data_IF_047684354749
#
_entry.id   IF_047684354749
#
_cell.length_a   1.000
_cell.length_b   1.000
_cell.length_c   1.000
_cell.angle_alpha   90.00
_cell.angle_beta   90.00
_cell.angle_gamma   90.00
#
_symmetry.space_group_name_H-M   'P 1'
#
loop_
_entity.id
_entity.type
_entity.pdbx_description
1 polymer ?
#
# COMPACT_ATOMS: atom_id res chain seq x y z
N UNK A 1 -22.49 16.99 -1.20
CA UNK A 1 -21.76 17.11 -2.50
C UNK A 1 -20.81 18.36 -2.19
N UNK A 2 -19.31 17.65 -1.94
CA UNK A 2 -18.49 18.75 -2.28
C UNK A 2 -18.48 20.06 -3.03
N UNK A 3 -18.49 21.43 -2.85
CA UNK A 3 -18.59 22.13 -4.02
C UNK A 3 -17.37 21.98 -4.71
N UNK A 4 -17.57 22.09 -5.81
CA UNK A 4 -16.35 22.44 -7.13
C UNK A 4 -14.96 22.80 -7.40
N UNK A 5 -15.43 24.53 -6.64
CA UNK A 5 -14.12 25.34 -5.76
C UNK A 5 -13.31 24.43 -5.63
N UNK A 6 -13.81 23.49 -4.09
CA UNK A 6 -12.86 22.52 -3.39
C UNK A 6 -11.75 21.37 -4.53
N UNK A 7 -12.44 20.84 -5.42
CA UNK A 7 -11.82 19.97 -6.10
C UNK A 7 -10.81 20.37 -6.80
N UNK A 8 -10.89 21.73 -7.09
CA UNK A 8 -9.56 22.41 -7.72
C UNK A 8 -8.70 22.47 -6.89
N UNK A 9 -9.26 23.23 -5.21
CA UNK A 9 -7.71 22.80 -4.31
C UNK A 9 -7.27 21.64 -4.10
N UNK A 10 -7.56 20.58 -4.10
CA UNK A 10 -7.66 19.16 -3.71
C UNK A 10 -6.71 18.83 -4.53
N UNK A 11 -6.91 19.08 -5.94
CA UNK A 11 -6.11 18.61 -7.31
C UNK A 11 -4.81 19.58 -7.33
N UNK A 12 -4.86 20.97 -6.86
CA UNK A 12 -3.71 21.84 -6.37
C UNK A 12 -2.66 21.55 -5.26
N UNK A 13 -3.53 20.96 -4.00
CA UNK A 13 -3.08 20.33 -3.42
C UNK A 13 -2.06 18.83 -3.93
N UNK A 14 -2.69 18.43 -4.21
CA UNK A 14 -2.00 16.97 -4.79
C UNK A 14 -1.01 17.15 -5.84
N UNK A 15 -1.45 18.03 -6.88
CA UNK A 15 -0.01 18.00 -7.56
C UNK A 15 1.12 18.93 -7.14
N UNK A 16 1.11 19.85 -6.13
CA UNK A 16 2.25 20.30 -5.15
C UNK A 16 2.87 19.71 -4.48
N UNK A 17 2.35 18.76 -4.33
CA UNK A 17 2.91 17.09 -3.13
C UNK A 17 3.27 16.37 -4.55
N UNK A 18 3.25 15.91 -5.26
CA UNK A 18 3.97 15.52 -6.67
C UNK A 18 5.34 15.86 -6.83
N UNK A 19 4.90 17.11 -6.70
CA UNK A 19 6.31 18.03 -7.47
C UNK A 19 7.46 18.15 -6.53
N UNK A 20 6.83 17.60 -5.20
CA UNK A 20 7.98 17.89 -3.70
C UNK A 20 8.66 15.96 -3.97
N UNK A 21 10.00 16.48 -4.21
CA UNK A 21 10.61 15.07 -4.44
C UNK A 21 11.59 14.42 -3.02
N UNK A 22 10.50 15.35 -1.89
CA UNK A 22 10.61 14.58 -0.44
C UNK A 22 9.78 14.69 0.02
N UNK A 23 8.90 13.74 0.55
CA UNK A 23 8.33 13.74 1.48
C UNK A 23 8.41 14.33 2.54
N UNK A 24 7.63 15.05 3.32
CA UNK A 24 7.77 16.10 4.63
C UNK A 24 5.91 16.10 5.00
N UNK A 25 6.23 16.35 6.31
CA UNK A 25 4.99 16.97 6.80
C UNK A 25 4.57 17.99 6.77
N UNK A 26 3.31 18.45 6.22
CA UNK A 26 3.21 20.03 5.21
C UNK A 26 1.93 20.20 6.43
N UNK A 27 1.34 19.32 7.04
CA UNK A 27 0.39 19.68 7.92
C UNK A 27 0.81 19.67 9.54
N UNK A 28 0.55 20.95 10.78
CA UNK A 28 1.05 20.53 12.25
C UNK A 28 -0.27 19.68 12.45
N UNK A 29 -0.86 18.31 11.40
CA UNK A 29 -1.44 17.72 12.40
C UNK A 29 -1.12 16.25 13.36
N UNK A 30 -1.34 16.22 13.91
CA UNK A 30 -0.79 14.85 14.98
C UNK A 30 -0.78 13.75 13.62
N UNK A 31 0.17 12.72 14.02
CA UNK A 31 0.50 11.70 12.95
C UNK A 31 -0.45 10.71 13.25
N UNK A 32 -1.17 10.51 12.17
CA UNK A 32 -2.16 9.68 12.54
C UNK A 32 -1.49 8.01 12.12
N UNK A 33 0.01 7.82 12.11
CA UNK A 33 0.73 6.92 11.97
C UNK A 33 1.46 6.75 13.34
N UNK A 34 2.33 5.81 13.85
CA UNK A 34 3.59 5.81 14.89
C UNK A 34 4.63 6.56 14.25
N UNK A 35 5.15 7.09 15.43
CA UNK A 35 7.00 7.48 15.29
C UNK A 35 7.70 6.48 14.45
N UNK A 36 8.07 7.35 13.29
CA UNK A 36 9.28 6.65 11.99
C UNK A 36 10.32 6.52 12.93
N UNK A 37 11.07 6.77 13.95
CA UNK A 37 12.16 6.42 13.94
C UNK A 37 11.84 5.13 15.34
N UNK A 38 11.21 4.98 15.69
CA UNK A 38 10.34 3.52 16.35
C UNK A 38 10.14 2.49 15.85
N UNK A 39 9.56 2.62 14.28
CA UNK A 39 8.94 1.73 13.29
C UNK A 39 10.20 1.67 12.52
N UNK A 40 11.10 2.45 12.16
CA UNK A 40 12.20 2.10 10.94
C UNK A 40 13.09 0.97 12.16
N UNK A 41 12.90 0.50 13.21
CA UNK A 41 13.87 -0.49 13.86
C UNK A 41 13.41 -1.70 13.48
N UNK A 42 11.72 -1.71 12.97
CA UNK A 42 11.20 -2.88 13.27
C UNK A 42 10.97 -3.11 11.51
N UNK A 43 11.45 -2.44 10.77
CA UNK A 43 11.92 -2.67 9.22
C UNK A 43 12.84 -2.98 9.01
N UNK A 44 14.05 -2.77 9.56
CA UNK A 44 15.19 -3.38 9.84
C UNK A 44 14.84 -4.25 9.79
N UNK A 45 14.98 -5.14 11.33
CA UNK A 45 14.79 -6.84 11.56
C UNK A 45 14.09 -7.16 10.65
N UNK A 46 13.09 -6.58 10.02
CA UNK A 46 12.32 -7.39 8.83
C UNK A 46 13.09 -7.35 7.31
N UNK A 47 13.89 -6.39 7.18
CA UNK A 47 14.74 -6.28 6.04
C UNK A 47 15.70 -7.47 6.01
N UNK A 48 16.68 -7.59 7.49
CA UNK A 48 17.55 -7.94 7.60
C UNK A 48 17.00 -9.66 8.20
N UNK A 49 16.07 -10.30 8.52
CA UNK A 49 15.36 -11.46 8.17
C UNK A 49 14.16 -11.84 7.42
N UNK A 50 14.98 -11.10 5.77
CA UNK A 50 14.26 -11.59 4.63
C UNK A 50 14.82 -12.62 4.07
N UNK A 51 13.90 -13.89 3.91
CA UNK A 51 14.25 -15.00 3.38
C UNK A 51 13.86 -15.05 1.59
N UNK A 52 14.77 -16.02 1.14
CA UNK A 52 13.82 -16.03 -0.78
C UNK A 52 12.74 -16.05 -1.01
N UNK A 53 11.68 -16.49 0.17
CA UNK A 53 10.58 -16.98 -0.61
C UNK A 53 9.51 -14.89 -0.35
N UNK A 54 10.28 -14.53 0.83
CA UNK A 54 9.55 -12.82 0.99
C UNK A 54 10.59 -12.06 -0.31
N UNK A 55 11.46 -12.61 -0.78
CA UNK A 55 12.32 -12.13 -2.02
C UNK A 55 11.23 -12.28 -3.45
N UNK A 56 10.90 -13.42 -3.48
CA UNK A 56 10.25 -14.12 -4.56
C UNK A 56 8.55 -13.38 -4.45
N UNK A 57 7.60 -13.48 -3.89
CA UNK A 57 6.58 -12.59 -3.20
C UNK A 57 6.66 -11.65 -3.63
N UNK A 58 7.32 -10.94 -3.19
CA UNK A 58 8.01 -9.80 -3.23
C UNK A 58 7.80 -9.16 -5.30
N UNK A 59 8.78 -9.92 -5.53
CA UNK A 59 9.21 -9.57 -7.16
C UNK A 59 7.92 -10.14 -8.05
N UNK A 60 7.42 -11.14 -7.52
CA UNK A 60 5.80 -11.69 -8.11
C UNK A 60 4.64 -10.68 -7.82
N UNK A 61 5.11 -9.79 -6.74
CA UNK A 61 3.63 -8.73 -6.92
C UNK A 61 3.74 -7.65 -6.95
N UNK A 62 5.18 -7.00 -7.17
CA UNK A 62 5.28 -5.93 -7.59
C UNK A 62 5.05 -4.68 -8.14
N UNK A 63 4.51 -5.72 -9.57
CA UNK A 63 3.94 -4.95 -10.50
C UNK A 63 2.51 -4.80 -10.25
N UNK A 64 2.28 -5.94 -9.77
CA UNK A 64 0.72 -6.18 -9.46
C UNK A 64 0.48 -7.34 -8.73
N UNK A 65 -0.53 -7.40 -7.51
CA UNK A 65 -0.51 -7.95 -6.10
C UNK A 65 -1.61 -9.28 -7.25
N UNK A 66 -2.29 -8.50 -8.20
CA UNK A 66 -3.35 -9.78 -8.89
C UNK A 66 -2.46 -11.47 -9.02
N UNK A 67 -1.08 -11.61 -9.39
CA UNK A 67 -0.65 -12.36 -10.02
C UNK A 67 -0.05 -13.47 -8.32
N UNK A 68 -0.61 -12.78 -7.15
CA UNK A 68 -0.97 -13.62 -5.92
C UNK A 68 -1.92 -14.66 -5.70
N UNK A 69 -2.79 -13.97 -6.75
CA UNK A 69 -4.43 -14.47 -6.45
C UNK A 69 -5.06 -15.12 -7.80
N UNK A 70 -4.42 -15.34 -8.63
CA UNK A 70 -5.00 -15.31 -10.39
C UNK A 70 -5.13 -16.90 -10.02
N UNK A 71 -4.60 -17.64 -9.55
CA UNK A 71 -3.89 -19.46 -9.64
C UNK A 71 -4.78 -20.18 -8.57
N UNK A 72 -6.12 -19.55 -7.85
CA UNK A 72 -6.91 -19.50 -6.87
C UNK A 72 -8.33 -19.30 -7.50
N UNK A 73 -8.43 -18.44 -8.72
CA UNK A 73 -10.30 -17.59 -9.17
C UNK A 73 -10.37 -18.60 -10.44
N UNK A 74 -11.50 -17.95 -11.04
CA UNK A 74 -11.62 -18.16 -12.32
C UNK A 74 -11.38 -16.78 -12.87
N UNK A 75 -11.67 -15.80 -12.49
CA UNK A 75 -11.51 -14.48 -13.11
C UNK A 75 -10.04 -14.50 -13.97
N UNK A 76 -9.94 -14.24 -14.84
CA UNK A 76 -8.85 -13.60 -15.66
C UNK A 76 -8.19 -12.37 -15.34
N UNK A 77 -6.49 -12.61 -15.19
CA UNK A 77 -6.20 -11.44 -14.81
C UNK A 77 -6.60 -10.03 -15.11
N UNK A 78 -7.05 -9.86 -16.52
CA UNK A 78 -6.99 -8.33 -16.99
C UNK A 78 -8.68 -8.02 -15.87
N UNK A 79 -9.44 -8.91 -15.45
CA UNK A 79 -10.58 -9.23 -14.66
C UNK A 79 -10.46 -8.33 -13.49
N UNK A 80 -9.09 -8.82 -12.54
CA UNK A 80 -8.60 -8.89 -11.74
C UNK A 80 -7.95 -7.65 -10.83
N UNK A 81 -7.32 -7.51 -12.29
CA UNK A 81 -6.39 -6.22 -12.23
C UNK A 81 -7.80 -4.81 -12.51
N UNK A 82 -8.42 -4.72 -13.41
CA UNK A 82 -9.33 -3.94 -13.76
C UNK A 82 -10.43 -3.68 -11.77
N UNK A 83 -10.02 -4.49 -11.59
CA UNK A 83 -10.97 -4.14 -9.85
C UNK A 83 -10.08 -3.57 -9.16
N UNK A 84 -8.81 -3.66 -8.83
CA UNK A 84 -8.06 -3.38 -8.13
C UNK A 84 -7.52 -1.77 -8.34
N UNK A 85 -7.57 -1.53 -9.55
CA UNK A 85 -7.04 -0.47 -10.27
C UNK A 85 -8.13 0.37 -10.85
N UNK A 86 -9.42 0.20 -10.34
CA UNK A 86 -10.80 1.03 -10.48
C UNK A 86 -10.35 2.31 -10.48
N UNK A 87 -10.63 3.41 -11.29
CA UNK A 87 -10.72 4.77 -10.78
C UNK A 87 -10.86 5.46 -9.21
N UNK A 88 -11.99 4.86 -8.57
CA UNK A 88 -12.23 5.01 -7.09
C UNK A 88 -11.03 4.73 -6.01
N UNK A 89 -10.72 3.49 -6.63
CA UNK A 89 -9.75 2.59 -5.88
C UNK A 89 -8.42 3.45 -5.76
N UNK A 90 -7.63 3.64 -6.68
CA UNK A 90 -6.68 4.77 -7.13
C UNK A 90 -6.81 6.00 -6.66
N UNK A 91 -7.68 6.84 -6.79
CA UNK A 91 -8.07 7.92 -6.66
C UNK A 91 -7.85 7.51 -4.59
N UNK A 92 -8.38 6.95 -4.16
CA UNK A 92 -8.80 6.86 -2.61
C UNK A 92 -7.35 6.69 -2.43
N UNK A 93 -6.49 5.58 -2.95
CA UNK A 93 -5.17 5.57 -2.31
C UNK A 93 -4.85 6.83 -2.43
N UNK A 94 -4.42 7.77 -3.65
CA UNK A 94 -3.59 8.46 -3.98
C UNK A 94 -3.99 9.52 -2.87
N UNK A 95 -4.73 10.38 -2.71
CA UNK A 95 -5.76 11.01 -2.50
C UNK A 95 -4.99 10.89 -0.61
N UNK A 96 -5.12 9.99 0.06
CA UNK A 96 -4.81 9.51 1.22
C UNK A 96 -3.39 9.58 1.33
N UNK A 97 -2.45 9.36 -0.01
CA UNK A 97 -1.27 9.37 0.27
C UNK A 97 -0.58 10.26 0.72
N UNK A 98 -1.18 11.40 -0.74
CA UNK A 98 -0.78 12.81 -0.93
C UNK A 98 -1.22 13.73 0.20
N UNK A 99 -2.51 14.00 1.00
CA UNK A 99 -2.95 14.36 2.34
C UNK A 99 -1.72 13.85 3.66
N UNK A 100 -1.66 12.50 3.65
CA UNK A 100 -0.57 12.60 4.78
C UNK A 100 0.75 12.67 4.52
N UNK A 101 0.93 12.75 3.24
CA UNK A 101 2.47 12.60 3.25
C UNK A 101 3.66 12.03 3.77
N UNK A 102 3.39 10.73 4.05
CA UNK A 102 4.44 10.15 4.80
C UNK A 102 5.71 9.82 4.37
N UNK A 103 6.89 10.08 4.72
CA UNK A 103 8.07 9.13 4.22
C UNK A 103 8.35 7.96 4.47
N UNK A 104 9.18 7.85 3.28
CA UNK A 104 9.39 5.91 3.55
C UNK A 104 10.42 5.59 3.99
N UNK A 105 10.33 4.15 4.65
CA UNK A 105 11.32 3.82 4.94
C UNK A 105 12.77 4.47 4.75
N UNK A 106 13.41 4.22 3.59
CA UNK A 106 14.41 4.75 3.30
C UNK A 106 15.04 6.20 3.21
N UNK A 107 13.82 6.64 3.69
CA UNK A 107 13.92 8.44 3.46
C UNK A 107 14.44 8.61 4.95
N UNK A 108 14.18 7.62 5.65
CA UNK A 108 14.47 7.78 7.12
C UNK A 108 15.58 7.21 7.79
N UNK A 109 16.13 6.15 6.97
CA UNK A 109 17.26 5.18 7.16
C UNK A 109 17.90 4.88 5.74
N UNK A 110 18.74 5.97 5.29
CA UNK A 110 19.61 6.44 3.99
C UNK A 110 20.44 4.82 3.72
N UNK A 111 20.77 3.87 4.90
CA UNK A 111 21.59 2.60 4.67
C UNK A 111 20.38 1.55 4.85
N UNK A 112 19.51 1.85 5.17
CA UNK A 112 18.55 0.76 4.82
C UNK A 112 18.61 -0.15 3.57
N UNK A 113 18.60 -1.57 3.37
CA UNK A 113 18.54 -2.42 2.28
C UNK A 113 17.69 -2.86 1.84
N UNK A 114 16.78 -1.54 1.09
CA UNK A 114 15.72 -1.98 0.24
C UNK A 114 15.68 -2.32 -0.96
N UNK A 115 14.51 -3.18 -1.45
CA UNK A 115 14.55 -4.12 -2.76
C UNK A 115 14.30 -2.51 -3.84
N UNK A 116 14.15 -2.82 -5.10
CA UNK A 116 14.03 -1.41 -5.76
C UNK A 116 12.66 -2.65 -6.45
N UNK A 117 11.77 -0.88 -6.24
CA UNK A 117 10.46 -1.20 -6.96
C UNK A 117 10.01 -0.13 -7.69
N UNK A 118 9.22 -0.52 -8.64
CA UNK A 118 8.80 0.36 -9.98
C UNK A 118 7.82 1.32 -9.54
N UNK A 119 7.57 0.64 -8.31
CA UNK A 119 6.05 1.63 -8.27
C UNK A 119 6.14 1.96 -6.31
N UNK A 120 7.60 2.85 -6.00
CA UNK A 120 7.22 3.31 -4.73
C UNK A 120 7.55 4.73 -4.76
N UNK A 121 7.54 5.21 -5.75
CA UNK A 121 7.77 6.80 -5.90
C UNK A 121 6.56 7.78 -5.09
N UNK A 122 5.74 7.23 -4.78
CA UNK A 122 4.44 7.65 -3.63
C UNK A 122 4.52 7.65 -2.39
N UNK A 123 4.40 8.67 -1.70
CA UNK A 123 4.83 8.46 -0.27
C UNK A 123 4.15 7.07 0.53
N UNK A 124 4.68 6.82 1.55
CA UNK A 124 4.45 5.57 2.29
C UNK A 124 3.05 5.30 2.32
N UNK A 125 2.22 5.99 3.25
CA UNK A 125 0.82 5.66 3.78
C UNK A 125 -0.09 6.75 2.86
N UNK A 126 -0.94 5.44 2.85
CA UNK A 126 -1.56 4.37 3.17
C UNK A 126 -0.14 3.14 2.05
N UNK A 127 -0.05 2.08 2.21
CA UNK A 127 0.15 1.16 1.59
C UNK A 127 -0.58 0.55 0.18
N UNK A 128 -0.13 1.18 -0.91
CA UNK A 128 -0.85 0.77 -1.98
C UNK A 128 -1.18 -0.48 -2.67
N UNK A 129 -0.50 -1.34 -1.87
CA UNK A 129 -0.24 -2.91 -2.52
C UNK A 129 -1.12 -3.47 -1.33
N UNK A 130 -0.62 -3.27 -0.67
CA UNK A 130 -1.82 -3.72 0.90
C UNK A 130 -3.34 -3.65 0.83
N UNK A 131 -3.15 -1.86 0.65
CA UNK A 131 -5.05 -1.46 0.17
C UNK A 131 -5.54 -2.54 -0.69
N UNK A 132 -4.68 -2.78 -2.26
CA UNK A 132 -5.13 -3.56 -3.05
C UNK A 132 -5.56 -5.33 -2.92
N UNK A 133 -4.35 -5.67 -2.22
CA UNK A 133 -4.77 -7.11 -1.56
C UNK A 133 -5.75 -7.36 -0.23
N UNK A 134 -5.81 -6.73 0.48
CA UNK A 134 -7.12 -6.68 1.43
C UNK A 134 -8.67 -6.31 0.67
N UNK A 135 -9.08 -5.62 -0.39
CA UNK A 135 -9.37 -5.11 -1.43
C UNK A 135 -9.53 -6.17 -2.11
N UNK A 136 -9.03 -6.55 -2.83
CA UNK A 136 -9.29 -8.16 -3.81
C UNK A 136 -9.70 -9.31 -2.93
N UNK A 137 -9.03 -9.62 -1.84
CA UNK A 137 -9.26 -10.43 -0.58
C UNK A 137 -10.63 -10.25 -0.29
N UNK A 138 -11.08 -9.21 -0.24
CA UNK A 138 -12.83 -9.37 0.35
C UNK A 138 -13.91 -9.58 -0.64
N UNK A 139 -13.75 -8.55 -1.67
CA UNK A 139 -14.10 -9.10 -3.45
C UNK A 139 -13.82 -10.62 -3.50
N UNK A 140 -13.03 -11.22 -3.32
CA UNK A 140 -12.81 -12.49 -3.91
C UNK A 140 -13.49 -13.48 -2.45
N UNK A 141 -13.67 -13.19 -1.91
CA UNK A 141 -14.47 -14.07 -0.68
C UNK A 141 -15.76 -13.42 -0.86
N UNK A 142 -16.31 -12.81 -0.98
CA UNK A 142 -18.06 -12.33 -0.85
C UNK A 142 -18.60 -13.30 -2.69
N UNK A 143 -17.36 -13.75 -3.61
CA UNK A 143 -17.53 -14.41 -4.42
C UNK A 143 -17.41 -16.50 -4.29
N UNK A 144 -16.57 -16.47 -3.87
CA UNK A 144 -15.94 -17.54 -2.94
C UNK A 144 -15.42 -17.74 -1.73
N UNK A 145 -17.02 -17.86 -0.68
CA UNK A 145 -16.75 -17.94 0.25
C UNK A 145 -16.10 -18.89 1.27
N UNK A 146 -15.87 -20.06 0.48
CA UNK A 146 -14.89 -21.03 1.31
C UNK A 146 -13.68 -21.02 0.85
N UNK A 147 -13.32 -20.33 0.32
CA UNK A 147 -11.96 -19.62 0.21
C UNK A 147 -11.26 -18.13 0.77
N UNK A 148 -12.41 -17.88 1.71
CA UNK A 148 -11.69 -16.62 2.66
C UNK A 148 -10.50 -16.54 3.12
N UNK A 149 -10.32 -17.64 3.83
CA UNK A 149 -9.48 -17.84 4.64
C UNK A 149 -7.84 -17.92 3.69
N UNK A 150 -8.27 -18.27 2.72
CA UNK A 150 -7.02 -18.59 1.79
C UNK A 150 -6.44 -16.29 1.63
N UNK A 151 -7.71 -15.69 0.86
CA UNK A 151 -7.74 -14.91 0.22
C UNK A 151 -7.01 -14.18 1.44
N UNK A 152 -7.38 -13.94 2.82
CA UNK A 152 -7.17 -13.19 3.43
C UNK A 152 -5.19 -13.33 3.65
N UNK A 153 -4.99 -14.37 3.63
CA UNK A 153 -3.59 -15.62 3.80
C UNK A 153 -2.78 -14.45 2.85
N UNK A 154 -2.96 -14.51 1.82
CA UNK A 154 -2.87 -14.15 0.68
C UNK A 154 -2.68 -12.12 0.84
N UNK A 155 -3.45 -11.49 1.42
CA UNK A 155 -3.45 -10.61 1.09
C UNK A 155 -2.33 -9.94 2.42
N UNK A 156 -2.49 -10.82 3.44
CA UNK A 156 -1.62 -10.79 4.42
C UNK A 156 0.16 -10.76 4.05
N UNK A 157 -0.15 -11.93 3.24
CA UNK A 157 1.77 -11.97 2.77
C UNK A 157 2.14 -11.24 1.65
N UNK A 158 1.15 -10.69 1.11
CA UNK A 158 1.42 -10.08 -0.20
C UNK A 158 1.79 -8.48 0.93
N UNK A 159 1.09 -7.99 1.79
CA UNK A 159 1.38 -6.84 2.90
C UNK A 159 2.86 -6.70 3.08
N UNK A 160 3.30 -8.07 3.84
CA UNK A 160 3.89 -8.44 4.90
C UNK A 160 5.23 -8.10 3.59
N UNK A 161 5.36 -9.02 2.74
CA UNK A 161 6.55 -8.43 1.64
C UNK A 161 6.47 -7.26 0.95
N UNK A 162 5.98 -6.16 1.40
CA UNK A 162 6.14 -4.72 1.17
C UNK A 162 7.07 -4.34 2.36
N UNK A 163 7.02 -4.75 3.53
CA UNK A 163 7.80 -4.51 4.64
C UNK A 163 8.86 -5.36 4.87
N UNK A 164 9.32 -6.65 4.35
CA UNK A 164 10.47 -7.31 3.87
C UNK A 164 11.36 -6.53 2.82
N UNK A 165 11.01 -6.24 1.69
CA UNK A 165 11.22 -5.20 0.88
C UNK A 165 11.99 -3.83 1.36
N UNK A 166 11.77 -3.44 2.56
CA UNK A 166 11.93 -2.15 3.08
C UNK A 166 11.17 -0.85 2.79
N UNK A 167 10.41 -1.04 1.84
CA UNK A 167 9.25 -0.25 1.15
C UNK A 167 7.99 0.64 2.19
N UNK A 168 7.54 0.03 2.56
CA UNK A 168 6.78 0.42 3.48
C UNK A 168 7.28 -0.08 5.34
N UNK A 169 6.11 0.60 6.12
CA UNK A 169 6.01 0.56 7.50
C UNK A 169 4.80 -0.34 7.69
N UNK A 170 4.99 -1.40 9.20
CA UNK A 170 3.90 -2.27 9.44
C UNK A 170 2.56 -1.52 9.87
N UNK A 171 2.71 -0.24 9.93
CA UNK A 171 1.52 0.69 10.30
C UNK A 171 0.93 1.10 8.62
N UNK A 172 1.26 1.19 7.84
CA UNK A 172 1.35 1.68 6.59
C UNK A 172 -0.02 0.73 5.96
N UNK A 173 0.87 -0.58 6.24
CA UNK A 173 -0.42 -1.86 6.15
C UNK A 173 -1.51 -2.11 6.84
N UNK A 174 -1.40 -1.80 7.90
CA UNK A 174 -2.42 -2.06 8.87
C UNK A 174 -3.73 -0.86 8.80
N UNK A 175 -3.22 0.49 8.65
CA UNK A 175 -4.24 1.73 8.02
C UNK A 175 -4.80 0.82 6.87
N UNK A 176 -4.03 0.38 5.59
CA UNK A 176 -4.93 0.04 4.49
C UNK A 176 -5.77 -1.11 4.56
N UNK A 177 -5.60 -1.92 5.67
CA UNK A 177 -6.73 -2.92 6.28
C UNK A 177 -7.68 -2.43 6.58
N UNK A 178 -7.20 -1.41 7.70
CA UNK A 178 -8.48 -0.74 8.64
C UNK A 178 -9.39 0.28 7.13
N UNK A 179 -8.90 0.72 6.36
CA UNK A 179 -9.97 1.50 5.50
C UNK A 179 -10.62 0.53 4.27
N UNK A 180 -10.21 -0.86 4.22
CA UNK A 180 -10.83 -1.68 3.53
C UNK A 180 -11.60 -2.02 4.27
N UNK A 181 -11.55 -3.03 5.43
CA UNK A 181 -12.83 -3.19 6.49
C UNK A 181 -13.56 -2.13 6.62
N UNK A 182 -13.51 -0.84 6.64
CA UNK A 182 -14.46 0.33 7.11
C UNK A 182 -15.37 0.75 5.58
N UNK A 183 -14.99 0.77 4.74
CA UNK A 183 -15.46 1.37 3.60
C UNK A 183 -15.79 -0.07 2.45
N UNK A 184 -15.60 -0.74 2.43
CA UNK A 184 -16.19 -2.60 1.80
C UNK A 184 -16.60 -3.42 2.55
#
# INVERSE_FOLDING_TARGET
MIPKKYYILIFLFIVFQISMKKYKYYLPTIPIYPDNEKEILIVQNYVNNRSFNHISLFQKTDLSIVFAFVDHVHESLLDLHSIITSTHILFLILFLKYIINRARPKQIDPELKSLKSITADTPAYPSGHAFQAYYLSKYLSDIYPHKKELFESIAEDCAKARVYAGLHFPSDNQFSKQIVNLLF
#
